data_IF_416010736940
#
_entry.id   IF_416010736940
#
_cell.length_a   1.000
_cell.length_b   1.000
_cell.length_c   1.000
_cell.angle_alpha   90.00
_cell.angle_beta   90.00
_cell.angle_gamma   90.00
#
_symmetry.space_group_name_H-M   'P 1'
#
loop_
_entity.id
_entity.type
_entity.pdbx_description
1 polymer ?
#
# COMPACT_ATOMS: atom_id res chain seq x y z
N UNK A 1 -11.20 -5.97 -14.75
CA UNK A 1 -11.08 -4.88 -13.99
C UNK A 1 -10.96 -4.99 -11.84
N UNK A 2 -9.84 -5.06 -11.27
CA UNK A 2 -9.41 -4.82 -10.16
C UNK A 2 -10.64 -3.76 -9.51
N UNK A 3 -11.00 -4.32 -8.51
CA UNK A 3 -12.32 -4.07 -7.73
C UNK A 3 -11.84 -3.80 -6.57
N UNK A 4 -11.09 -2.77 -5.70
CA UNK A 4 -10.54 -1.87 -4.64
C UNK A 4 -9.19 -1.93 -4.82
N UNK A 5 -8.82 -1.53 -5.88
CA UNK A 5 -7.53 -1.42 -5.79
C UNK A 5 -7.67 -0.07 -6.11
N UNK A 6 -6.65 0.53 -5.44
CA UNK A 6 -6.32 2.07 -5.97
C UNK A 6 -4.74 2.79 -5.74
N UNK A 7 -4.67 3.81 -6.67
CA UNK A 7 -3.55 4.02 -6.04
C UNK A 7 -3.63 5.07 -4.65
N UNK A 8 -1.92 4.87 -4.21
CA UNK A 8 -1.21 5.19 -2.91
C UNK A 8 -0.58 5.88 -3.35
N UNK A 9 -0.05 7.07 -2.29
CA UNK A 9 1.68 7.55 -2.03
C UNK A 9 2.18 6.92 -0.70
N UNK A 10 3.21 6.78 -0.51
CA UNK A 10 3.74 6.29 0.58
C UNK A 10 4.32 7.36 1.71
N UNK A 11 3.76 7.26 2.45
CA UNK A 11 4.09 8.21 3.45
C UNK A 11 5.23 7.88 4.78
N UNK A 12 5.40 6.75 4.90
CA UNK A 12 6.39 6.70 6.16
C UNK A 12 6.66 5.28 5.83
N UNK A 13 7.59 4.60 6.77
CA UNK A 13 7.82 2.96 6.76
C UNK A 13 7.64 2.47 8.21
N UNK A 14 6.79 1.88 8.78
CA UNK A 14 6.23 1.41 9.68
C UNK A 14 6.78 0.44 10.67
N UNK A 15 7.10 -0.06 11.80
CA UNK A 15 7.62 -1.62 12.65
C UNK A 15 7.06 -2.19 11.83
N UNK A 16 7.59 -3.77 11.71
CA UNK A 16 6.81 -4.66 11.15
C UNK A 16 6.73 -4.64 9.99
N UNK A 17 7.50 -4.28 8.95
CA UNK A 17 7.34 -3.95 7.58
C UNK A 17 6.21 -3.58 7.21
N UNK A 18 5.34 -2.69 7.61
CA UNK A 18 4.50 -2.11 7.23
C UNK A 18 4.24 -1.33 6.64
N UNK A 19 3.56 -0.37 5.72
CA UNK A 19 3.67 1.25 5.22
C UNK A 19 2.37 1.97 5.69
N UNK A 20 3.03 3.29 5.63
CA UNK A 20 1.83 4.00 5.50
C UNK A 20 1.38 4.70 4.66
N UNK A 21 0.21 4.69 3.71
CA UNK A 21 0.11 5.39 2.54
C UNK A 21 -0.71 6.66 2.58
N UNK A 22 -1.17 7.34 1.92
CA UNK A 22 -2.02 8.54 1.84
C UNK A 22 -3.03 8.25 0.38
N UNK A 23 -3.86 7.67 0.97
CA UNK A 23 -5.34 7.27 -0.09
C UNK A 23 -6.04 7.88 -0.15
N UNK A 24 -5.73 9.22 -1.74
CA UNK A 24 -6.93 10.49 -1.51
C UNK A 24 -7.42 11.40 -0.19
N UNK A 25 -6.26 11.65 0.51
CA UNK A 25 -6.27 11.99 1.63
C UNK A 25 -6.26 11.15 2.58
N UNK A 26 -6.94 9.97 2.89
CA UNK A 26 -7.53 8.97 3.81
C UNK A 26 -5.75 8.14 3.98
N UNK A 27 -5.83 8.24 5.61
CA UNK A 27 -4.34 7.49 6.05
C UNK A 27 -4.60 6.22 5.65
N UNK A 28 -3.95 5.18 5.41
CA UNK A 28 -3.93 3.81 4.89
C UNK A 28 -2.67 3.03 5.43
N UNK A 29 -2.97 2.07 5.94
CA UNK A 29 -1.68 1.19 6.80
C UNK A 29 -1.53 -0.18 6.15
N UNK A 30 -0.53 -0.09 5.60
CA UNK A 30 -0.84 -1.38 4.00
C UNK A 30 0.78 -2.82 4.23
N UNK A 31 0.68 -3.54 4.11
CA UNK A 31 1.23 -4.39 4.31
C UNK A 31 1.87 -4.69 2.86
N UNK A 32 3.38 -5.00 2.22
CA UNK A 32 3.82 -5.46 0.90
C UNK A 32 2.73 -6.77 0.77
N UNK A 33 2.81 -7.17 -0.42
CA UNK A 33 1.95 -8.22 -0.46
C UNK A 33 2.15 -8.58 -2.08
N UNK A 34 1.79 -9.95 -2.64
CA UNK A 34 1.68 -10.18 -3.96
C UNK A 34 3.47 -10.48 -4.20
N UNK A 35 3.42 -9.47 -5.31
CA UNK A 35 5.14 -9.14 -6.54
C UNK A 35 5.57 -8.39 -5.90
N UNK A 36 5.04 -7.56 -4.53
CA UNK A 36 5.78 -6.76 -3.96
C UNK A 36 6.82 -7.26 -2.63
N UNK A 37 6.20 -7.85 -2.25
CA UNK A 37 6.92 -8.97 -1.66
C UNK A 37 7.74 -10.18 -1.72
N UNK A 38 7.53 -10.78 -2.85
CA UNK A 38 7.98 -11.88 -3.28
C UNK A 38 9.52 -10.93 -3.99
N UNK A 39 9.36 -10.00 -5.13
CA UNK A 39 10.23 -9.23 -5.29
C UNK A 39 11.55 -8.40 -4.49
N UNK A 40 10.88 -8.23 -3.43
CA UNK A 40 11.75 -7.68 -2.50
C UNK A 40 11.65 -6.12 -2.35
N UNK A 41 10.93 -5.78 -3.25
CA UNK A 41 10.93 -4.35 -4.03
C UNK A 41 10.67 -3.24 -2.69
N UNK A 42 12.13 -2.61 -2.74
CA UNK A 42 11.76 -1.27 -1.29
C UNK A 42 11.06 -0.25 -1.66
N UNK A 43 10.02 0.24 -0.99
CA UNK A 43 9.52 0.90 -1.60
C UNK A 43 9.83 2.45 -0.39
N UNK A 44 10.02 3.25 -0.81
CA UNK A 44 10.27 4.89 -0.09
C UNK A 44 9.51 5.61 -0.06
N UNK A 45 9.07 6.67 0.89
CA UNK A 45 8.55 7.72 0.91
C UNK A 45 8.65 8.20 -0.33
N UNK A 46 7.06 8.72 -0.34
CA UNK A 46 7.01 9.78 -2.17
C UNK A 46 6.53 8.09 -3.14
N UNK A 47 6.99 7.26 -3.24
CA UNK A 47 6.25 6.21 -3.89
C UNK A 47 5.35 5.85 -4.44
N UNK A 48 4.67 5.83 -5.39
CA UNK A 48 3.45 5.59 -6.00
C UNK A 48 3.05 3.98 -5.82
N UNK A 49 1.78 3.57 -5.24
CA UNK A 49 1.88 1.89 -5.30
C UNK A 49 0.39 1.80 -5.58
N UNK A 50 -0.19 0.88 -5.82
CA UNK A 50 -1.36 0.47 -6.01
C UNK A 50 -1.96 -0.14 -4.72
N UNK A 51 -2.78 -0.28 -4.15
CA UNK A 51 -3.12 -0.60 -2.69
C UNK A 51 -4.38 -1.57 -3.04
N UNK A 52 -4.79 -2.57 -2.46
CA UNK A 52 -5.81 -2.72 -2.34
C UNK A 52 -6.53 -2.76 -1.03
N UNK A 53 -7.51 -2.19 -0.99
CA UNK A 53 -8.26 -1.91 0.66
C UNK A 53 -9.09 -2.82 0.91
N UNK A 54 -8.76 -3.16 2.17
CA UNK A 54 -9.68 -4.20 3.04
C UNK A 54 -11.36 -3.71 2.80
N UNK A 55 -12.63 -4.34 2.35
CA UNK A 55 -13.43 -4.14 2.57
C UNK A 55 -14.46 -3.94 3.24
N UNK A 56 -13.82 -4.47 4.59
CA UNK A 56 -14.65 -3.86 6.50
C UNK A 56 -13.47 -2.97 7.01
N UNK A 57 -12.36 -2.59 6.52
CA UNK A 57 -11.77 -1.49 7.29
C UNK A 57 -10.73 -0.64 5.94
N UNK A 58 -10.98 0.32 5.22
CA UNK A 58 -10.29 0.67 4.56
C UNK A 58 -9.32 1.70 4.60
N UNK A 59 -9.22 1.57 6.38
CA UNK A 59 -7.85 1.81 6.75
C UNK A 59 -6.42 1.24 6.47
N UNK A 60 -7.04 0.19 6.37
CA UNK A 60 -6.27 -0.75 5.94
C UNK A 60 -5.92 -1.66 4.52
N UNK A 61 -4.82 -1.96 3.88
CA UNK A 61 -4.77 -2.38 2.72
C UNK A 61 -3.77 -3.28 2.93
N UNK A 62 -3.39 -3.83 1.05
CA UNK A 62 -2.45 -5.03 1.04
C UNK A 62 -1.86 -3.69 -0.52
N UNK A 63 -0.29 -3.85 -0.30
CA UNK A 63 0.30 -3.28 -1.72
C UNK A 63 0.36 -4.68 -2.55
N UNK A 64 -0.37 -4.13 -4.14
CA UNK A 64 -0.39 -5.03 -4.51
C UNK A 64 1.18 -4.72 -6.00
N UNK A 65 1.41 -3.83 -5.88
CA UNK A 65 2.62 -3.33 -6.72
C UNK A 65 2.84 -2.20 -6.46
N UNK A 66 4.20 -2.04 -7.12
CA UNK A 66 4.69 -0.13 -7.31
C UNK A 66 4.63 0.41 -8.43
N UNK A 67 4.06 1.53 -8.77
CA UNK A 67 3.92 2.07 -9.64
C UNK A 67 4.62 2.59 -10.66
#
# INVERSE_FOLDING_TARGET
>A
MSDGAVEGVVRAQLPSGLYELDVEGTRVTAHPGGSTERNFVRLLVGDRVLVELMPRDKTRGRIVRKL
#
